data_IF_322311855770
#
_entry.id   IF_322311855770
#
_cell.length_a   1.000
_cell.length_b   1.000
_cell.length_c   1.000
_cell.angle_alpha   90.00
_cell.angle_beta   90.00
_cell.angle_gamma   90.00
#
_symmetry.space_group_name_H-M   'P 1'
#
loop_
_entity.id
_entity.type
_entity.pdbx_description
1 polymer ?
#
# COMPACT_ATOMS: atom_id res chain seq x y z
N UNK A 1 -4.36 2.02 -13.75
CA UNK A 1 -2.63 2.49 -13.62
C UNK A 1 -2.43 2.84 -12.43
N UNK A 2 -1.60 1.62 -11.56
CA UNK A 2 -1.32 2.26 -10.41
C UNK A 2 0.22 3.35 -10.35
N UNK A 3 0.15 4.02 -9.53
CA UNK A 3 1.51 5.22 -9.49
C UNK A 3 2.50 4.54 -9.34
N UNK A 4 3.43 4.51 -9.87
CA UNK A 4 4.98 3.82 -9.24
C UNK A 4 5.46 5.15 -8.57
N UNK A 5 5.00 4.90 -6.86
CA UNK A 5 5.63 5.70 -6.07
C UNK A 5 6.24 4.56 -5.30
N UNK A 6 7.55 5.58 -5.53
CA UNK A 6 8.39 4.54 -4.73
C UNK A 6 7.64 3.96 -3.07
N UNK A 7 8.70 2.86 -2.66
CA UNK A 7 8.11 2.18 -1.62
C UNK A 7 8.73 3.14 -0.06
N UNK A 8 9.50 4.46 -0.50
CA UNK A 8 9.90 5.14 0.56
C UNK A 8 9.03 6.10 0.64
N UNK A 9 9.20 6.61 -0.93
CA UNK A 9 7.45 7.84 -0.20
C UNK A 9 6.95 7.31 0.15
N UNK A 10 6.01 6.37 0.27
CA UNK A 10 4.63 5.58 0.65
C UNK A 10 4.75 5.58 1.82
N UNK A 11 6.36 5.13 2.68
CA UNK A 11 6.88 5.10 4.01
C UNK A 11 6.74 6.42 4.50
N UNK A 12 7.30 7.59 3.77
CA UNK A 12 7.14 9.06 4.29
C UNK A 12 5.74 10.06 4.04
N UNK A 13 4.61 9.02 3.01
CA UNK A 13 3.21 9.39 2.89
C UNK A 13 2.77 8.86 4.49
N UNK A 14 2.96 7.48 4.94
CA UNK A 14 2.29 7.01 6.10
C UNK A 14 2.79 7.50 7.56
N UNK A 15 3.87 7.90 7.78
CA UNK A 15 5.00 8.54 8.49
C UNK A 15 4.03 9.79 8.77
N UNK A 16 3.99 10.65 7.47
CA UNK A 16 3.51 12.35 7.95
C UNK A 16 1.80 12.30 8.24
N UNK A 17 1.31 11.26 7.88
CA UNK A 17 -0.14 11.22 7.78
C UNK A 17 -0.61 10.57 9.11
N UNK A 18 0.18 9.87 10.01
CA UNK A 18 -0.19 9.10 11.05
C UNK A 18 -0.29 10.05 12.20
N UNK A 19 -0.98 9.63 13.51
CA UNK A 19 -1.65 11.14 13.82
C UNK A 19 -0.56 11.21 14.68
N UNK A 20 0.63 11.27 15.36
CA UNK A 20 1.49 11.34 16.02
C UNK A 20 2.04 13.10 15.30
N UNK A 21 2.07 12.59 14.38
CA UNK A 21 2.21 13.84 13.50
C UNK A 21 1.77 14.81 12.94
N UNK A 22 0.33 14.12 12.33
CA UNK A 22 -0.64 14.72 11.22
C UNK A 22 -0.69 15.69 10.22
N UNK A 23 -0.05 15.49 9.44
CA UNK A 23 0.60 16.77 8.55
C UNK A 23 -1.23 16.29 7.94
N UNK A 24 -1.40 17.63 6.88
CA UNK A 24 -2.57 17.60 6.29
C UNK A 24 -2.18 17.49 4.93
N UNK A 25 -3.45 16.84 4.07
CA UNK A 25 -3.01 15.97 2.62
C UNK A 25 -2.47 17.19 1.92
N UNK A 26 -3.07 18.08 1.84
CA UNK A 26 -2.56 19.55 1.42
C UNK A 26 -0.54 19.84 1.14
N UNK A 27 -0.04 19.59 2.46
CA UNK A 27 1.21 20.04 3.13
C UNK A 27 2.08 18.44 2.32
N UNK A 28 1.41 17.61 2.77
CA UNK A 28 2.03 16.41 1.90
C UNK A 28 2.30 16.24 0.59
N UNK A 29 1.23 16.73 -0.35
CA UNK A 29 1.25 17.44 -1.69
C UNK A 29 2.74 17.98 -2.22
N UNK A 30 2.37 18.89 -1.30
CA UNK A 30 3.24 20.37 -0.98
C UNK A 30 5.63 19.22 -0.87
N UNK A 31 4.71 18.67 -0.10
CA UNK A 31 6.71 18.11 0.39
C UNK A 31 6.72 16.80 -0.35
N UNK A 32 5.93 16.10 -1.34
CA UNK A 32 5.76 14.70 -2.20
C UNK A 32 5.78 14.78 -3.62
N UNK A 33 4.89 15.72 -3.57
CA UNK A 33 4.06 15.95 -5.13
C UNK A 33 3.22 14.84 -5.47
N UNK A 34 2.47 14.04 -4.59
CA UNK A 34 1.61 13.03 -4.43
C UNK A 34 0.65 13.89 -4.68
N UNK A 35 -0.14 13.27 -5.34
CA UNK A 35 -1.79 13.71 -5.52
C UNK A 35 -2.41 12.79 -3.86
N UNK A 36 -3.39 14.36 -3.81
CA UNK A 36 -4.02 13.98 -2.72
C UNK A 36 -4.96 12.58 -2.48
N UNK A 37 -5.09 12.44 -3.67
CA UNK A 37 -6.23 10.93 -3.73
C UNK A 37 -5.71 9.99 -3.39
N UNK A 38 -4.16 9.98 -4.08
CA UNK A 38 -3.38 9.05 -3.97
C UNK A 38 -2.21 8.56 -2.45
N UNK A 39 -2.17 10.10 -1.78
CA UNK A 39 -1.89 9.80 -0.75
C UNK A 39 -2.87 9.08 0.35
N UNK A 40 -4.17 9.63 0.28
CA UNK A 40 -5.44 8.84 0.99
C UNK A 40 -5.15 7.38 0.96
N UNK A 41 -5.22 6.75 -0.42
CA UNK A 41 -5.60 5.55 -0.85
C UNK A 41 -3.98 4.68 -0.41
N UNK A 42 -2.78 5.48 -0.48
CA UNK A 42 -1.68 4.73 0.08
C UNK A 42 -2.05 4.43 1.76
N UNK A 43 -2.41 5.22 2.60
CA UNK A 43 -2.70 5.36 3.91
C UNK A 43 -3.96 4.61 4.21
N UNK A 44 -5.13 4.49 3.33
CA UNK A 44 -6.00 3.52 3.54
C UNK A 44 -5.32 1.78 3.35
N UNK A 45 -4.76 1.97 2.84
CA UNK A 45 -3.71 0.36 2.03
C UNK A 45 -2.96 -0.38 3.24
N UNK A 46 -2.03 1.16 4.05
CA UNK A 46 -1.60 0.56 5.09
C UNK A 46 -2.35 -0.12 6.01
N UNK A 47 -3.66 0.77 6.33
CA UNK A 47 -4.45 0.30 7.71
C UNK A 47 -5.03 -1.33 7.52
N UNK A 48 -5.48 -1.51 6.13
CA UNK A 48 -5.50 -2.85 5.94
C UNK A 48 -4.51 -3.94 5.35
N UNK A 49 -3.60 -3.57 5.74
CA UNK A 49 -2.57 -3.97 5.83
C UNK A 49 -1.77 -4.38 7.23
N UNK A 50 -2.57 -4.02 8.53
CA UNK A 50 -2.77 -4.14 9.55
C UNK A 50 -2.00 -3.20 10.46
N UNK A 51 -1.62 -1.96 9.61
CA UNK A 51 -0.89 -0.39 10.40
C UNK A 51 -1.77 -0.39 11.59
N UNK A 52 -1.17 0.23 12.67
CA UNK A 52 -1.71 0.38 13.52
C UNK A 52 -1.67 2.03 14.17
N UNK A 53 -1.99 2.75 13.07
CA UNK A 53 -1.66 4.26 13.54
C UNK A 53 -1.84 4.75 14.90
N UNK A 54 -2.45 3.96 15.98
CA UNK A 54 -2.57 4.89 17.16
C UNK A 54 -1.76 4.33 18.28
N UNK A 55 -0.28 3.29 18.09
CA UNK A 55 0.19 2.64 18.66
C UNK A 55 1.19 3.33 18.67
N UNK A 56 2.24 3.48 19.71
CA UNK A 56 3.31 4.08 19.97
C UNK A 56 4.04 2.94 20.44
N UNK A 57 5.61 2.82 19.87
CA UNK A 57 6.32 3.21 18.24
C UNK A 57 5.77 3.04 17.28
N UNK A 58 5.55 3.96 16.43
CA UNK A 58 5.16 3.71 15.05
C UNK A 58 6.29 2.43 14.44
N UNK A 59 5.30 1.13 14.45
CA UNK A 59 6.13 -0.04 13.54
C UNK A 59 5.67 0.57 12.21
N UNK A 60 6.29 0.67 11.29
CA UNK A 60 6.04 0.75 9.84
C UNK A 60 6.65 -0.27 9.38
N UNK A 61 6.22 -1.65 8.82
CA UNK A 61 6.91 -3.01 8.05
C UNK A 61 6.55 -2.80 6.60
N UNK A 62 7.30 -3.35 5.87
CA UNK A 62 7.05 -3.30 4.48
C UNK A 62 6.20 -4.13 3.83
N UNK A 63 5.36 -4.87 4.71
CA UNK A 63 4.25 -4.92 4.09
C UNK A 63 3.18 -4.05 3.97
N UNK A 64 3.13 -2.40 5.11
CA UNK A 64 2.18 -2.06 4.90
C UNK A 64 2.65 -0.65 3.41
N UNK A 65 3.62 -1.38 2.79
CA UNK A 65 3.95 -0.39 1.86
C UNK A 65 4.40 -1.06 0.41
N UNK A 66 4.61 -2.27 0.62
CA UNK A 66 4.32 -3.23 -0.88
C UNK A 66 2.96 -3.58 -1.65
N UNK A 67 3.09 -3.24 -2.75
CA UNK A 67 1.89 -3.42 -3.45
C UNK A 67 1.65 -5.17 -3.23
N UNK A 68 0.43 -5.32 -3.17
CA UNK A 68 -0.44 -6.59 -3.04
C UNK A 68 0.06 -7.02 -4.53
N UNK A 69 0.70 -8.43 -4.36
CA UNK A 69 0.77 -8.82 -6.08
C UNK A 69 -0.20 -8.63 -6.83
N UNK A 70 -0.31 -8.05 -7.57
CA UNK A 70 -1.66 -7.86 -9.01
C UNK A 70 -1.58 -9.52 -9.18
N UNK A 71 -2.85 -9.76 -8.93
CA UNK A 71 -3.49 -10.98 -9.70
C UNK A 71 -4.00 -10.61 -10.89
N UNK A 72 -2.82 -10.62 -11.14
CA UNK A 72 -2.95 -9.87 -13.07
C UNK A 72 -2.70 -11.78 -13.80
N UNK A 73 -4.02 -12.41 -14.12
CA UNK A 73 -4.37 -13.42 -14.64
C UNK A 73 -3.81 -14.92 -13.70
N UNK A 74 -4.99 -15.63 -13.49
CA UNK A 74 -4.30 -16.95 -13.44
C UNK A 74 -3.72 -17.55 -14.60
N UNK A 75 -2.23 -18.12 -14.03
CA UNK A 75 -1.68 -18.65 -15.20
C UNK A 75 -2.69 -19.92 -15.57
N UNK A 76 -2.61 -19.97 -16.63
CA UNK A 76 -3.32 -21.61 -17.43
C UNK A 76 -2.62 -22.74 -16.55
N UNK A 77 -3.65 -23.22 -15.79
CA UNK A 77 -3.79 -24.71 -14.75
C UNK A 77 -2.73 -25.48 -16.26
N UNK A 78 -1.69 -25.86 -15.40
CA UNK A 78 -0.80 -26.86 -15.93
C UNK A 78 -1.89 -28.47 -16.18
N UNK A 79 -1.74 -29.42 -17.01
CA UNK A 79 -1.90 -30.67 -17.05
C UNK A 79 -2.57 -31.43 -15.96
N UNK A 80 -3.24 -31.19 -14.95
CA UNK A 80 -3.52 -31.84 -13.73
C UNK A 80 -4.78 -32.10 -14.08
N UNK A 81 -5.83 -31.56 -14.59
CA UNK A 81 -7.19 -31.53 -15.13
C UNK A 81 -7.68 -32.83 -16.45
N UNK A 82 -6.47 -32.73 -16.92
CA UNK A 82 -6.81 -34.31 -17.88
C UNK A 82 -7.39 -35.80 -17.48
N UNK A 83 -7.19 -36.23 -16.30
CA UNK A 83 -7.72 -37.90 -15.82
C UNK A 83 -8.63 -38.09 -15.15
N UNK A 84 -9.58 -36.94 -15.24
CA UNK A 84 -10.99 -37.46 -14.49
C UNK A 84 -12.17 -37.67 -15.26
N UNK A 85 -11.72 -37.59 -16.56
CA UNK A 85 -12.74 -38.32 -17.33
C UNK A 85 -11.95 -39.29 -18.37
N UNK A 86 -12.06 -40.47 -17.35
CA UNK A 86 -12.22 -42.00 -17.94
C UNK A 86 -13.59 -43.04 -17.55
#
# INVERSE_FOLDING_TARGET
>A
MAPNTNSYTRVLIITLKSPPISKLTSQILELTSVNPCMVNRIYSRAIAASFKPNVLPLKILPQHVQDAPRSSRPAKQTEEVKEQIF
#
